data_IF_953780495601
#
_entry.id   IF_953780495601
#
_cell.length_a   1.000
_cell.length_b   1.000
_cell.length_c   1.000
_cell.angle_alpha   90.00
_cell.angle_beta   90.00
_cell.angle_gamma   90.00
#
_symmetry.space_group_name_H-M   'P 1'
#
loop_
_entity.id
_entity.type
_entity.pdbx_description
1 polymer ?
#
# COMPACT_ATOMS: atom_id res chain seq x y z
N UNK A 1 17.61 61.72 -4.63
CA UNK A 1 17.29 60.46 -5.19
C UNK A 1 17.84 59.56 -4.78
N UNK A 2 17.09 59.20 -3.99
CA UNK A 2 17.00 57.41 -2.83
C UNK A 2 15.86 57.46 -2.50
N UNK A 3 14.63 56.74 -3.41
CA UNK A 3 14.03 55.76 -2.78
C UNK A 3 13.02 54.81 -3.73
N UNK A 4 14.41 53.98 -3.90
CA UNK A 4 14.28 52.86 -4.68
C UNK A 4 14.45 51.06 -3.89
N UNK A 5 14.68 51.46 -2.45
CA UNK A 5 14.94 49.81 -2.14
C UNK A 5 14.53 49.61 -0.98
N UNK A 6 12.90 49.79 -1.00
CA UNK A 6 11.98 49.57 0.04
C UNK A 6 10.92 48.63 -0.03
N UNK A 7 10.44 48.68 -1.47
CA UNK A 7 9.60 47.78 -2.20
C UNK A 7 9.34 45.98 -2.09
N UNK A 8 11.03 45.83 -2.04
CA UNK A 8 11.27 44.58 -2.47
C UNK A 8 11.40 43.46 -0.85
N UNK A 9 11.29 44.00 0.07
CA UNK A 9 11.04 43.06 1.63
C UNK A 9 9.98 42.88 2.14
N UNK A 10 8.91 43.49 1.13
CA UNK A 10 7.16 43.19 2.00
C UNK A 10 6.73 41.82 1.37
N UNK A 11 7.79 41.30 0.34
CA UNK A 11 6.94 40.23 -0.93
C UNK A 11 7.57 38.71 0.29
N UNK A 12 8.16 38.74 1.16
CA UNK A 12 8.17 37.45 1.74
C UNK A 12 8.32 37.06 3.03
N UNK A 13 6.98 37.87 3.43
CA UNK A 13 6.42 37.43 4.82
C UNK A 13 4.94 36.61 4.53
N UNK A 14 4.77 36.25 3.26
CA UNK A 14 3.34 35.54 2.68
C UNK A 14 4.11 34.10 3.02
N UNK A 15 4.80 33.40 3.90
CA UNK A 15 4.98 32.28 4.00
C UNK A 15 3.36 31.83 4.46
N UNK A 16 2.52 31.02 3.76
CA UNK A 16 1.72 30.28 3.61
C UNK A 16 1.86 29.32 5.22
N UNK A 17 1.53 29.92 6.24
CA UNK A 17 0.83 29.29 7.29
C UNK A 17 -0.07 28.16 6.63
N UNK A 18 0.51 26.91 6.06
CA UNK A 18 -0.23 25.86 6.32
C UNK A 18 -0.96 25.20 7.65
N UNK A 19 -2.00 26.10 7.64
CA UNK A 19 -2.79 25.52 8.86
C UNK A 19 -3.19 24.17 9.22
N UNK A 20 -2.29 23.11 9.66
CA UNK A 20 -2.63 21.63 9.07
C UNK A 20 -4.20 21.68 10.69
N UNK A 21 -4.92 21.25 9.58
CA UNK A 21 -6.13 21.64 10.31
C UNK A 21 -6.19 19.97 11.53
N UNK A 22 -6.48 20.73 12.81
CA UNK A 22 -6.38 19.49 14.29
C UNK A 22 -7.52 19.55 14.02
N UNK A 23 -7.83 17.76 14.06
CA UNK A 23 -8.69 17.34 14.06
C UNK A 23 -8.81 16.45 15.22
N UNK A 24 -9.72 17.04 16.29
CA UNK A 24 -10.11 16.88 17.73
C UNK A 24 -11.17 15.14 17.81
N UNK A 25 -10.23 14.61 17.13
CA UNK A 25 -10.61 12.94 17.41
C UNK A 25 -10.53 12.57 19.19
N UNK A 26 -10.79 11.72 19.81
CA UNK A 26 -11.17 10.97 20.93
C UNK A 26 -10.10 9.76 20.27
N UNK A 27 -8.81 9.75 21.60
CA UNK A 27 -8.29 8.65 21.12
C UNK A 27 -8.57 7.33 21.07
N UNK A 28 -9.45 6.93 21.57
CA UNK A 28 -10.19 5.69 21.70
C UNK A 28 -11.28 5.56 20.42
N UNK A 29 -11.33 6.60 19.52
CA UNK A 29 -11.38 6.24 17.84
C UNK A 29 -10.31 6.52 16.93
N UNK A 30 -8.94 6.76 17.55
CA UNK A 30 -7.67 7.08 16.81
C UNK A 30 -7.45 5.44 15.98
N UNK A 31 -7.24 4.41 16.80
CA UNK A 31 -6.84 3.14 16.46
C UNK A 31 -5.40 3.39 16.63
N UNK A 32 -4.54 2.32 16.23
CA UNK A 32 -2.78 1.72 16.40
C UNK A 32 -2.07 3.31 15.83
N UNK A 33 -1.59 3.61 17.02
CA UNK A 33 -0.40 5.25 16.23
C UNK A 33 0.93 4.07 15.70
N UNK A 34 1.30 2.50 15.90
CA UNK A 34 2.33 2.24 15.12
C UNK A 34 2.45 2.29 13.55
N UNK A 35 1.06 2.09 13.07
CA UNK A 35 0.63 2.10 12.02
C UNK A 35 1.50 3.52 10.99
N UNK A 36 1.64 4.09 11.87
CA UNK A 36 2.27 5.48 11.25
C UNK A 36 3.85 5.62 10.07
N UNK A 37 4.09 4.44 10.76
CA UNK A 37 5.39 4.59 10.34
C UNK A 37 6.05 3.05 10.13
N UNK A 38 5.67 2.06 9.09
CA UNK A 38 6.04 0.31 9.16
C UNK A 38 7.17 0.46 8.03
N UNK A 39 7.86 -0.67 8.12
CA UNK A 39 8.74 -1.54 7.15
C UNK A 39 8.23 -2.43 7.18
N UNK A 40 7.08 -2.80 5.64
CA UNK A 40 7.20 -4.31 5.64
C UNK A 40 7.83 -5.15 4.83
N UNK A 41 8.79 -5.26 4.72
CA UNK A 41 9.39 -5.94 4.31
C UNK A 41 10.34 -6.37 5.87
N UNK A 42 10.79 -5.86 6.63
CA UNK A 42 10.87 -5.84 8.28
C UNK A 42 9.54 -6.67 8.89
N UNK A 43 8.60 -5.93 8.95
CA UNK A 43 7.31 -6.84 9.37
C UNK A 43 7.24 -8.00 8.59
N UNK A 44 7.03 -8.50 7.64
CA UNK A 44 6.93 -10.24 7.20
C UNK A 44 8.31 -10.71 7.91
N UNK A 45 9.29 -10.61 7.94
CA UNK A 45 10.30 -11.33 8.42
C UNK A 45 10.26 -11.77 9.70
N UNK A 46 9.89 -10.56 10.05
CA UNK A 46 10.36 -10.48 11.80
C UNK A 46 8.52 -11.63 12.04
N UNK A 47 7.77 -11.41 12.06
CA UNK A 47 6.49 -12.11 12.05
C UNK A 47 5.95 -13.34 11.11
N UNK A 48 6.63 -13.43 10.08
CA UNK A 48 6.65 -15.05 9.60
C UNK A 48 7.59 -16.33 10.31
N UNK A 49 6.74 -17.43 10.36
CA UNK A 49 7.50 -18.10 11.45
C UNK A 49 8.19 -19.07 10.90
N UNK A 50 9.98 -19.43 11.03
CA UNK A 50 10.69 -20.22 10.14
C UNK A 50 10.25 -21.62 9.75
N UNK A 51 10.72 -22.48 9.14
CA UNK A 51 10.13 -23.71 8.57
C UNK A 51 10.13 -24.99 9.47
N UNK A 52 11.16 -24.34 10.41
CA UNK A 52 11.30 -25.64 11.93
C UNK A 52 10.46 -25.24 13.24
N UNK A 53 9.58 -23.85 12.56
CA UNK A 53 9.06 -23.42 13.97
C UNK A 53 8.31 -24.55 14.91
N UNK A 54 7.61 -25.78 14.04
CA UNK A 54 6.74 -26.88 15.07
C UNK A 54 7.18 -27.87 15.94
N UNK A 55 9.35 -27.94 15.32
CA UNK A 55 10.37 -28.35 16.20
C UNK A 55 10.90 -27.70 17.06
N UNK A 56 10.76 -26.27 17.07
CA UNK A 56 11.02 -25.71 18.38
C UNK A 56 10.82 -26.19 19.90
N UNK A 57 11.40 -25.92 20.66
CA UNK A 57 11.04 -26.01 21.94
C UNK A 57 9.77 -24.63 22.43
N UNK A 58 8.97 -25.35 23.15
CA UNK A 58 7.83 -23.92 23.52
C UNK A 58 8.68 -22.54 23.68
N UNK A 59 9.70 -22.57 24.67
CA UNK A 59 10.43 -21.51 25.16
C UNK A 59 10.93 -20.82 23.25
N UNK A 60 11.16 -21.57 22.45
CA UNK A 60 11.56 -20.42 21.14
C UNK A 60 10.33 -20.24 20.60
N UNK A 61 9.62 -21.07 20.45
CA UNK A 61 8.19 -20.92 19.95
C UNK A 61 7.82 -19.32 20.18
N UNK A 62 7.73 -19.47 21.53
CA UNK A 62 7.52 -18.31 22.01
C UNK A 62 8.16 -17.19 22.06
N UNK A 63 9.24 -17.31 21.86
CA UNK A 63 10.05 -15.65 21.75
C UNK A 63 10.02 -15.51 20.69
N UNK A 64 9.54 -16.53 19.14
CA UNK A 64 9.28 -15.97 17.65
C UNK A 64 8.27 -15.47 17.73
N UNK A 65 7.27 -15.80 18.57
CA UNK A 65 5.79 -15.61 18.19
C UNK A 65 6.04 -13.68 19.29
N UNK A 66 6.22 -13.83 20.20
CA UNK A 66 6.36 -12.05 20.92
C UNK A 66 7.12 -11.53 20.28
N UNK A 67 8.09 -11.80 19.65
CA UNK A 67 9.18 -10.99 18.44
C UNK A 67 7.93 -10.37 17.49
N UNK A 68 6.81 -10.74 17.06
CA UNK A 68 6.53 -10.12 16.00
C UNK A 68 5.37 -8.82 16.11
N UNK A 69 6.36 -7.89 16.11
CA UNK A 69 5.72 -6.42 16.67
C UNK A 69 4.28 -6.32 16.40
N UNK A 70 3.47 -6.90 15.60
CA UNK A 70 2.15 -7.12 14.78
C UNK A 70 1.11 -7.80 15.61
N UNK A 71 1.60 -8.46 16.86
CA UNK A 71 1.20 -9.49 17.96
C UNK A 71 0.90 -8.47 18.72
N UNK A 72 1.45 -7.61 19.01
CA UNK A 72 1.32 -6.35 20.19
C UNK A 72 0.03 -5.22 20.23
N UNK A 73 0.01 -5.29 18.31
CA UNK A 73 -1.31 -4.30 18.01
C UNK A 73 -2.38 -4.99 19.01
N UNK A 74 -2.92 -4.48 19.66
CA UNK A 74 -4.34 -5.02 20.59
C UNK A 74 -5.09 -3.58 20.12
N UNK A 75 -5.67 -4.66 19.00
CA UNK A 75 -6.55 -3.93 18.20
C UNK A 75 -7.63 -4.74 18.76
N UNK A 76 -8.70 -3.87 20.18
CA UNK A 76 -9.88 -4.46 20.97
C UNK A 76 -11.06 -4.47 19.96
N UNK A 77 -11.25 -5.01 18.87
CA UNK A 77 -12.40 -5.44 17.74
C UNK A 77 -13.54 -4.97 18.98
N UNK A 78 -13.62 -5.34 20.31
CA UNK A 78 -14.86 -5.73 21.24
C UNK A 78 -14.94 -4.00 21.89
N UNK A 79 -13.84 -3.31 21.89
CA UNK A 79 -14.54 -2.57 22.56
C UNK A 79 -14.95 -1.26 21.84
N UNK A 80 -14.36 -1.37 20.62
CA UNK A 80 -14.65 -0.26 19.34
C UNK A 80 -16.33 -1.29 19.21
N UNK A 81 -16.76 -2.11 19.31
CA UNK A 81 -17.99 -2.63 18.71
C UNK A 81 -18.84 -1.96 20.18
N UNK A 82 -18.50 -2.06 21.25
CA UNK A 82 -19.16 -1.58 22.04
C UNK A 82 -19.93 0.13 21.65
N UNK A 83 -19.01 0.61 21.31
CA UNK A 83 -19.21 2.20 21.07
C UNK A 83 -20.31 1.86 19.67
N UNK A 84 -20.17 1.42 18.32
CA UNK A 84 -20.42 1.67 17.26
C UNK A 84 -21.30 0.85 16.88
N UNK A 85 -21.19 -0.33 17.49
CA UNK A 85 -22.33 -1.14 17.07
C UNK A 85 -23.73 -0.64 17.00
N UNK A 86 -24.55 0.37 17.34
CA UNK A 86 -26.13 0.97 17.39
C UNK A 86 -26.31 1.30 16.22
N UNK A 87 -25.57 2.74 16.48
CA UNK A 87 -25.52 3.83 15.64
C UNK A 87 -23.95 4.40 14.91
N UNK A 88 -24.18 5.07 13.53
CA UNK A 88 -23.05 6.00 13.67
C UNK A 88 -22.10 7.10 14.70
N UNK A 89 -21.24 6.65 14.90
CA UNK A 89 -20.53 7.92 16.12
C UNK A 89 -19.65 9.15 15.23
N UNK A 90 -19.74 10.42 15.54
CA UNK A 90 -19.37 11.31 15.08
C UNK A 90 -18.54 11.32 15.89
N UNK A 91 -17.24 11.26 14.83
CA UNK A 91 -15.65 11.47 15.60
C UNK A 91 -14.97 12.95 16.07
N UNK A 92 -15.61 13.72 14.73
CA UNK A 92 -15.37 14.89 14.46
C UNK A 92 -16.67 15.94 13.96
N UNK A 93 -16.46 17.18 14.58
CA UNK A 93 -17.79 17.78 13.67
C UNK A 93 -16.97 19.51 13.71
N UNK A 94 -16.83 19.23 12.41
CA UNK A 94 -16.24 20.57 11.43
C UNK A 94 -17.10 21.48 11.02
N UNK A 95 -17.05 22.82 10.88
CA UNK A 95 -17.87 23.51 10.28
C UNK A 95 -18.04 23.11 8.42
N UNK A 96 -17.45 22.39 8.08
CA UNK A 96 -17.40 22.29 6.57
C UNK A 96 -18.32 20.89 6.11
N UNK A 97 -17.77 19.85 7.18
CA UNK A 97 -17.96 18.28 7.63
C UNK A 97 -18.11 17.83 8.80
N UNK A 98 -18.44 16.50 8.83
CA UNK A 98 -18.61 15.45 10.04
C UNK A 98 -17.49 14.48 9.21
N UNK A 99 -16.86 13.82 10.36
CA UNK A 99 -16.00 12.56 10.19
C UNK A 99 -16.97 11.29 11.09
N UNK A 100 -17.38 10.54 10.75
CA UNK A 100 -18.62 9.36 11.23
C UNK A 100 -18.19 8.19 11.08
N UNK A 101 -17.83 7.27 12.04
CA UNK A 101 -17.56 6.16 12.15
C UNK A 101 -18.87 5.44 12.30
N UNK A 102 -18.90 4.31 11.01
CA UNK A 102 -20.12 3.03 11.36
C UNK A 102 -19.43 1.94 11.59
N UNK A 103 -20.40 0.56 11.62
CA UNK A 103 -20.13 -0.42 11.92
C UNK A 103 -21.09 -1.31 11.14
N UNK A 104 -21.30 -1.64 10.23
CA UNK A 104 -22.67 -2.71 10.05
C UNK A 104 -22.22 -4.14 10.27
N UNK A 105 -22.94 -5.14 10.70
CA UNK A 105 -22.57 -6.68 11.14
C UNK A 105 -23.37 -7.20 10.00
N UNK A 106 -22.21 -7.88 9.09
CA UNK A 106 -22.59 -9.09 8.25
C UNK A 106 -22.62 -10.38 8.70
N UNK A 107 -23.32 -11.49 8.69
CA UNK A 107 -22.58 -12.37 9.24
C UNK A 107 -23.35 -13.42 7.80
N UNK A 108 -22.57 -14.06 7.17
CA UNK A 108 -22.61 -14.80 6.10
C UNK A 108 -22.29 -16.04 6.76
N UNK A 109 -23.82 -16.42 5.76
CA UNK A 109 -23.80 -18.22 6.31
C UNK A 109 -23.13 -18.83 4.90
N UNK A 110 -22.31 -19.32 4.84
CA UNK A 110 -21.26 -19.98 3.50
C UNK A 110 -21.72 -21.66 3.81
N UNK A 111 -22.74 -22.36 3.15
CA UNK A 111 -22.86 -23.81 2.62
C UNK A 111 -22.10 -24.28 1.65
N UNK A 112 -21.60 -25.14 2.19
CA UNK A 112 -20.42 -25.83 1.42
C UNK A 112 -21.39 -27.44 1.08
N UNK A 113 -20.64 -28.70 0.59
CA UNK A 113 -21.13 -29.64 0.29
C UNK A 113 -20.69 -30.74 2.04
N UNK A 114 -20.28 -29.82 2.85
CA UNK A 114 -19.47 -30.30 3.75
C UNK A 114 -20.82 -30.06 5.37
N UNK A 115 -21.10 -28.38 4.99
CA UNK A 115 -22.05 -28.32 6.00
C UNK A 115 -21.68 -26.62 5.84
N UNK A 116 -22.87 -26.07 6.96
CA UNK A 116 -22.86 -24.33 7.06
C UNK A 116 -21.15 -23.90 7.27
N UNK A 117 -20.38 -23.12 7.08
CA UNK A 117 -19.47 -22.24 7.57
C UNK A 117 -19.81 -20.84 7.76
N UNK A 118 -19.65 -20.48 9.09
CA UNK A 118 -19.94 -18.91 9.01
C UNK A 118 -18.67 -18.24 9.04
N UNK A 119 -18.77 -17.23 8.04
CA UNK A 119 -17.67 -16.15 7.89
C UNK A 119 -18.47 -14.94 8.82
N UNK A 120 -17.61 -14.53 9.85
CA UNK A 120 -17.88 -13.08 10.58
C UNK A 120 -17.21 -12.25 9.87
N UNK A 121 -17.56 -11.46 9.05
CA UNK A 121 -16.77 -9.80 8.85
C UNK A 121 -17.88 -8.66 9.77
N UNK A 122 -16.65 -8.51 10.13
CA UNK A 122 -17.38 -7.19 10.81
C UNK A 122 -16.04 -5.96 10.33
N UNK A 123 -17.25 -4.81 9.44
CA UNK A 123 -16.34 -3.48 8.68
C UNK A 123 -16.65 -2.65 9.94
N UNK A 124 -15.48 -1.90 9.79
CA UNK A 124 -15.30 -0.33 10.55
C UNK A 124 -15.23 0.90 9.18
N UNK A 125 -16.23 1.93 8.82
CA UNK A 125 -15.72 2.61 8.06
C UNK A 125 -16.01 3.86 8.26
N UNK A 126 -15.36 5.12 7.83
CA UNK A 126 -15.01 6.30 8.15
C UNK A 126 -15.74 6.72 6.81
N UNK A 127 -16.75 7.92 7.28
CA UNK A 127 -17.48 8.91 6.38
C UNK A 127 -17.32 10.07 6.29
N UNK A 128 -17.29 10.59 5.17
CA UNK A 128 -17.18 12.47 5.14
C UNK A 128 -18.64 12.98 4.77
N UNK A 129 -19.32 13.21 5.88
CA UNK A 129 -20.78 13.67 5.65
C UNK A 129 -20.58 15.37 5.91
N UNK A 130 -21.38 15.91 4.77
CA UNK A 130 -21.82 17.34 4.58
C UNK A 130 -23.27 17.42 4.70
N UNK A 131 -23.93 18.46 5.18
CA UNK A 131 -25.58 18.42 5.17
C UNK A 131 -26.20 16.65 5.09
N UNK A 132 -25.52 16.08 5.64
CA UNK A 132 -26.64 14.96 5.74
C UNK A 132 -26.13 13.55 4.35
N UNK A 133 -25.38 13.78 3.84
CA UNK A 133 -25.02 13.23 2.54
C UNK A 133 -23.21 13.07 2.50
N UNK A 134 -23.48 11.75 2.61
CA UNK A 134 -22.03 10.77 2.53
C UNK A 134 -21.15 11.49 1.51
N UNK A 135 -20.44 11.91 0.90
CA UNK A 135 -19.36 12.65 0.44
C UNK A 135 -18.54 11.70 -0.02
N UNK A 136 -17.95 10.82 0.83
CA UNK A 136 -16.78 10.12 0.33
C UNK A 136 -16.79 8.96 1.81
N UNK A 137 -16.17 7.70 1.47
CA UNK A 137 -16.22 6.85 2.35
C UNK A 137 -15.10 5.63 2.07
N UNK A 138 -13.99 5.72 3.31
CA UNK A 138 -13.06 4.43 3.06
C UNK A 138 -13.48 3.53 3.90
N UNK A 139 -12.61 1.98 4.22
CA UNK A 139 -12.77 0.72 5.18
C UNK A 139 -11.58 1.42 6.13
N UNK A 140 -11.85 1.30 7.19
CA UNK A 140 -10.76 1.59 8.06
C UNK A 140 -10.40 0.06 8.88
N UNK A 141 -11.47 -0.82 9.61
CA UNK A 141 -11.05 -1.85 9.57
C UNK A 141 -11.97 -2.88 9.68
N UNK A 142 -11.39 -4.16 9.50
CA UNK A 142 -12.35 -5.34 9.18
C UNK A 142 -11.83 -6.84 9.72
N UNK A 143 -12.66 -8.00 10.02
CA UNK A 143 -11.89 -8.89 10.65
C UNK A 143 -12.76 -10.19 10.22
N UNK A 144 -12.39 -10.68 9.47
CA UNK A 144 -12.66 -12.00 8.33
C UNK A 144 -12.19 -13.14 8.78
N UNK A 145 -13.14 -14.25 9.39
CA UNK A 145 -12.57 -15.33 10.05
C UNK A 145 -13.09 -16.53 9.09
N UNK A 146 -12.13 -17.13 7.94
CA UNK A 146 -12.36 -18.10 7.13
C UNK A 146 -11.75 -19.33 8.12
N UNK A 147 -13.33 -20.17 8.65
CA UNK A 147 -13.13 -21.52 9.42
C UNK A 147 -12.66 -22.69 8.76
N UNK A 148 -12.41 -22.52 7.53
CA UNK A 148 -12.77 -23.82 6.57
C UNK A 148 -10.91 -23.84 6.29
N UNK A 149 -10.28 -22.41 6.38
CA UNK A 149 -9.33 -22.55 5.72
C UNK A 149 -7.56 -22.21 6.92
N UNK A 150 -8.24 -22.26 7.92
CA UNK A 150 -7.56 -21.77 9.42
C UNK A 150 -6.82 -20.37 8.99
N UNK A 151 -7.74 -19.07 8.58
CA UNK A 151 -7.21 -18.11 8.08
C UNK A 151 -7.64 -17.02 8.86
N UNK A 152 -7.03 -16.21 9.03
CA UNK A 152 -7.97 -14.81 9.71
C UNK A 152 -7.31 -13.44 8.90
N UNK A 153 -8.34 -13.42 8.12
CA UNK A 153 -7.27 -11.33 7.82
C UNK A 153 -8.56 -10.39 8.42
N UNK A 154 -7.37 -9.30 8.45
CA UNK A 154 -8.30 -8.49 9.57
C UNK A 154 -7.56 -6.69 8.80
N UNK A 155 -7.96 -5.94 8.73
CA UNK A 155 -6.90 -4.64 8.32
C UNK A 155 -7.20 -3.57 10.14
N UNK A 156 -6.22 -3.14 10.34
CA UNK A 156 -5.96 -2.13 11.17
C UNK A 156 -5.66 -1.03 10.68
N UNK A 157 -6.60 0.37 11.51
CA UNK A 157 -5.83 1.34 11.01
C UNK A 157 -5.23 2.29 12.24
N UNK A 158 -5.10 3.64 12.01
CA UNK A 158 -4.32 4.99 12.37
C UNK A 158 -5.18 6.28 12.11
N UNK A 159 -5.85 7.34 12.80
CA UNK A 159 -5.82 8.39 12.15
C UNK A 159 -5.40 9.34 13.13
N UNK A 160 -4.41 10.28 12.65
CA UNK A 160 -3.38 11.35 13.02
C UNK A 160 -4.40 12.57 13.57
N UNK A 161 -3.75 13.28 13.78
CA UNK A 161 -4.61 14.39 14.42
C UNK A 161 -4.65 15.15 13.50
N UNK A 162 -3.67 15.00 12.47
CA UNK A 162 -3.23 15.84 11.57
C UNK A 162 -4.29 15.45 10.19
N UNK A 163 -5.18 14.49 10.05
CA UNK A 163 -6.35 13.48 9.16
C UNK A 163 -5.44 12.88 8.57
N UNK A 164 -4.42 12.49 8.68
CA UNK A 164 -3.31 11.67 8.16
C UNK A 164 -4.22 9.96 8.23
N UNK A 165 -4.47 9.14 7.23
CA UNK A 165 -5.02 7.89 7.85
C UNK A 165 -4.27 6.78 7.41
N UNK A 166 -4.06 5.96 8.38
CA UNK A 166 -3.07 4.81 7.59
C UNK A 166 -3.59 3.57 8.39
N UNK A 167 -3.68 2.58 7.52
CA UNK A 167 -4.14 1.41 7.29
C UNK A 167 -3.32 0.20 6.76
N UNK A 168 -3.53 -1.32 7.72
CA UNK A 168 -2.58 -2.17 7.19
C UNK A 168 -3.83 -3.59 7.25
N UNK A 169 -3.55 -3.96 5.88
CA UNK A 169 -4.34 -5.47 5.62
C UNK A 169 -3.27 -6.38 5.99
N UNK A 170 -3.64 -7.43 6.66
CA UNK A 170 -3.34 -8.37 7.41
C UNK A 170 -3.82 -9.54 7.22
N UNK A 171 -2.86 -11.41 6.78
CA UNK A 171 -3.53 -12.37 6.95
C UNK A 171 -2.39 -13.14 7.82
N UNK A 172 -3.40 -13.69 9.00
CA UNK A 172 -2.76 -14.74 9.99
C UNK A 172 -2.96 -16.08 9.45
N UNK A 173 -2.36 -17.16 9.37
CA UNK A 173 -2.28 -18.31 9.31
C UNK A 173 -1.92 -19.22 9.95
N UNK A 174 -0.86 -20.48 10.06
CA UNK A 174 -0.36 -21.38 10.68
C UNK A 174 1.41 -20.83 10.62
N UNK A 175 1.72 -20.35 9.16
CA UNK A 175 3.24 -19.99 9.41
C UNK A 175 3.49 -18.29 9.71
N UNK A 176 2.32 -17.38 10.75
CA UNK A 176 2.43 -16.68 11.16
C UNK A 176 1.97 -15.83 10.46
N UNK A 177 1.93 -14.07 11.21
CA UNK A 177 1.08 -12.90 10.42
C UNK A 177 1.79 -12.48 9.36
N UNK A 178 1.01 -12.29 8.01
CA UNK A 178 1.87 -11.31 6.99
C UNK A 178 1.18 -10.45 6.73
N UNK A 179 1.82 -9.15 7.11
CA UNK A 179 1.42 -8.22 6.22
C UNK A 179 1.09 -7.84 4.90
N UNK A 180 0.11 -7.62 4.07
CA UNK A 180 -0.44 -7.38 2.61
C UNK A 180 -0.23 -6.02 1.95
N UNK A 181 -0.93 -5.38 2.86
CA UNK A 181 -1.44 -3.73 1.94
C UNK A 181 -0.94 -2.93 3.17
N UNK A 182 0.24 -1.90 3.04
CA UNK A 182 -0.11 -0.37 3.29
C UNK A 182 -0.64 0.64 2.92
N UNK A 183 -2.11 1.40 3.38
CA UNK A 183 -2.10 2.63 2.71
C UNK A 183 -1.78 3.62 3.99
N UNK A 184 -1.85 4.91 2.99
CA UNK A 184 -1.72 6.12 3.63
C UNK A 184 -3.03 7.11 2.84
N UNK A 185 -3.79 7.65 3.59
CA UNK A 185 -4.88 8.64 2.85
C UNK A 185 -4.49 9.95 3.86
N UNK A 186 -4.89 10.85 3.14
CA UNK A 186 -5.49 12.36 4.14
C UNK A 186 -6.76 12.99 3.79
N UNK A 187 -7.00 13.68 4.70
CA UNK A 187 -8.72 13.81 4.52
C UNK A 187 -8.03 15.45 3.49
N UNK A 188 -8.76 15.46 2.34
CA UNK A 188 -8.80 16.57 1.74
C UNK A 188 -10.26 17.30 2.04
N UNK A 189 -10.31 18.27 3.28
CA UNK A 189 -11.43 19.05 3.60
C UNK A 189 -12.08 19.74 2.39
N UNK A 190 -11.13 20.68 1.04
CA UNK A 190 -11.60 21.27 0.00
C UNK A 190 -12.74 20.69 -0.83
N UNK A 191 -12.17 18.77 -0.96
CA UNK A 191 -12.80 18.06 -1.85
C UNK A 191 -14.08 17.63 -0.98
N UNK A 192 -13.62 17.42 0.25
CA UNK A 192 -14.80 16.54 0.87
C UNK A 192 -13.84 14.58 0.70
N UNK A 193 -12.93 14.58 0.61
CA UNK A 193 -12.48 13.18 -0.14
C UNK A 193 -11.32 12.45 0.87
N UNK A 194 -11.34 11.56 1.14
CA UNK A 194 -9.74 10.49 1.22
C UNK A 194 -8.84 10.51 0.12
N UNK A 195 -8.33 10.81 0.14
CA UNK A 195 -6.92 11.16 -0.82
C UNK A 195 -6.06 10.54 -1.09
N UNK A 196 -6.18 9.15 -1.34
CA UNK A 196 -4.78 8.15 -1.38
C UNK A 196 -3.41 8.57 -1.41
N UNK A 197 -2.57 8.60 -0.70
CA UNK A 197 -1.37 9.28 -0.43
C UNK A 197 -0.10 8.38 -1.26
N UNK A 198 -0.53 7.00 -0.27
CA UNK A 198 1.03 6.15 -1.00
C UNK A 198 -0.08 4.81 -0.74
N UNK A 199 0.80 3.91 -1.15
CA UNK A 199 0.48 2.37 -0.57
C UNK A 199 1.89 1.63 -0.95
N UNK A 200 2.07 0.89 0.17
CA UNK A 200 3.49 -0.13 0.51
C UNK A 200 2.76 -1.34 0.33
N UNK A 201 3.33 -2.17 -0.08
CA UNK A 201 2.63 -4.00 -0.03
C UNK A 201 4.37 -4.66 0.19
N UNK A 202 5.03 -3.87 0.50
CA UNK A 202 6.89 -4.50 0.95
C UNK A 202 7.73 -5.27 -0.45
N UNK A 203 6.42 -5.45 -1.62
CA UNK A 203 7.17 -5.81 -2.79
C UNK A 203 7.36 -4.23 -4.15
N UNK A 204 6.36 -3.19 -3.70
CA UNK A 204 5.87 -2.26 -4.72
C UNK A 204 5.59 -1.32 -3.60
N UNK A 205 6.10 -0.12 -4.22
CA UNK A 205 6.02 1.51 -2.96
C UNK A 205 5.12 2.35 -4.15
N UNK A 206 4.29 2.98 -4.40
CA UNK A 206 3.41 3.77 -4.50
C UNK A 206 3.07 5.33 -3.85
N UNK A 207 3.52 6.20 -5.01
CA UNK A 207 3.13 7.46 -4.11
C UNK A 207 2.84 8.38 -4.80
N UNK A 208 1.53 8.85 -4.08
CA UNK A 208 0.77 9.78 -5.03
C UNK A 208 0.73 11.57 -4.53
N UNK A 209 0.59 12.11 -5.29
CA UNK A 209 0.58 12.53 -6.77
C UNK A 209 1.89 12.57 -7.61
N UNK A 210 3.05 11.91 -6.77
CA UNK A 210 4.38 11.73 -7.89
C UNK A 210 4.19 10.66 -8.61
N UNK A 211 3.61 9.84 -8.85
CA UNK A 211 3.12 8.50 -9.46
C UNK A 211 4.46 7.92 -9.42
N UNK A 212 5.35 8.06 -8.63
CA UNK A 212 6.70 7.26 -8.54
C UNK A 212 6.62 5.95 -8.34
N UNK A 213 5.97 5.10 -8.87
CA UNK A 213 6.39 3.21 -8.68
C UNK A 213 7.92 2.94 -8.23
N UNK A 214 7.92 2.35 -7.31
CA UNK A 214 9.38 1.74 -6.61
C UNK A 214 9.03 0.51 -6.88
N UNK A 215 9.44 -0.52 -7.25
CA UNK A 215 9.04 -1.58 -7.12
C UNK A 215 10.39 -2.30 -5.80
N UNK A 216 10.21 -2.43 -5.07
CA UNK A 216 10.79 -3.57 -4.01
C UNK A 216 10.60 -4.77 -3.87
N UNK A 217 11.50 -5.47 -4.92
CA UNK A 217 11.52 -7.24 -5.38
C UNK A 217 12.41 -7.57 -4.29
N UNK A 218 11.86 -8.53 -4.03
CA UNK A 218 12.69 -9.42 -2.84
C UNK A 218 13.83 -9.71 -3.49
N UNK A 219 15.08 -9.65 -2.99
CA UNK A 219 16.46 -10.09 -2.97
C UNK A 219 16.93 -11.31 -3.66
N UNK A 220 16.02 -12.23 -3.43
CA UNK A 220 15.93 -13.30 -4.34
C UNK A 220 16.01 -13.45 -5.91
N UNK A 221 17.17 -12.73 -6.35
CA UNK A 221 18.09 -12.60 -7.19
C UNK A 221 18.32 -13.12 -8.26
N UNK A 222 19.01 -13.04 -8.79
CA UNK A 222 20.27 -12.61 -9.56
C UNK A 222 20.51 -13.94 -10.42
N UNK A 223 19.76 -15.28 -10.49
CA UNK A 223 19.59 -16.10 -11.69
C UNK A 223 19.22 -15.97 -12.76
N UNK A 224 19.12 -14.94 -13.38
CA UNK A 224 19.00 -14.82 -15.05
C UNK A 224 19.75 -15.83 -15.66
N UNK A 225 20.73 -16.22 -15.40
CA UNK A 225 21.69 -17.42 -16.02
C UNK A 225 21.02 -18.89 -15.91
N UNK A 226 19.62 -19.06 -15.12
CA UNK A 226 19.03 -20.02 -15.15
C UNK A 226 18.53 -20.51 -16.15
N UNK A 227 18.33 -21.90 -16.13
CA UNK A 227 17.84 -22.62 -18.28
C UNK A 227 16.29 -22.32 -17.60
N UNK A 228 15.41 -22.29 -16.40
CA UNK A 228 14.04 -21.90 -16.04
C UNK A 228 13.58 -20.89 -16.73
N UNK A 229 14.67 -19.50 -15.86
CA UNK A 229 14.11 -18.08 -16.09
C UNK A 229 14.37 -17.96 -17.77
N UNK A 230 15.42 -18.34 -18.37
CA UNK A 230 15.64 -18.43 -20.12
C UNK A 230 14.20 -18.49 -21.06
N UNK A 231 13.56 -19.78 -20.29
CA UNK A 231 12.55 -20.17 -20.65
C UNK A 231 11.52 -19.46 -20.45
N UNK A 232 11.42 -18.72 -19.41
CA UNK A 232 10.40 -17.43 -18.95
C UNK A 232 10.46 -16.41 -19.81
N UNK A 233 11.81 -16.25 -20.06
CA UNK A 233 12.10 -14.66 -21.21
C UNK A 233 11.54 -15.39 -22.56
N UNK A 234 11.10 -16.56 -22.94
CA UNK A 234 10.78 -16.62 -24.29
C UNK A 234 9.08 -16.87 -24.24
N UNK A 235 8.76 -17.40 -22.88
CA UNK A 235 6.89 -17.66 -22.82
C UNK A 235 7.08 -17.52 -21.33
N UNK A 236 6.28 -15.88 -21.49
CA UNK A 236 5.60 -16.01 -20.01
C UNK A 236 4.73 -16.12 -19.45
N UNK A 237 4.05 -17.18 -19.85
CA UNK A 237 3.14 -17.83 -19.50
C UNK A 237 2.94 -19.36 -19.01
N UNK A 238 4.47 -19.61 -19.33
CA UNK A 238 4.86 -21.13 -18.92
C UNK A 238 4.74 -21.25 -16.91
N UNK A 239 4.47 -22.54 -16.91
CA UNK A 239 4.69 -22.61 -15.51
C UNK A 239 5.87 -22.36 -14.67
N UNK A 240 5.59 -21.69 -13.53
CA UNK A 240 6.58 -21.05 -12.91
C UNK A 240 7.73 -19.83 -13.04
N UNK A 241 6.86 -19.08 -14.12
CA UNK A 241 7.07 -17.83 -14.63
C UNK A 241 6.29 -16.87 -13.83
N UNK A 242 7.62 -15.93 -12.90
CA UNK A 242 6.97 -15.00 -12.11
C UNK A 242 7.38 -13.91 -13.00
N UNK A 243 6.02 -12.93 -12.89
CA UNK A 243 6.05 -11.69 -13.64
C UNK A 243 7.03 -10.39 -13.23
N UNK A 244 7.00 -10.51 -11.87
CA UNK A 244 8.46 -9.77 -11.11
C UNK A 244 9.75 -10.33 -11.37
N UNK A 245 10.31 -11.11 -11.67
CA UNK A 245 11.59 -11.79 -12.51
C UNK A 245 11.75 -11.35 -13.75
N UNK A 246 10.40 -11.36 -14.32
CA UNK A 246 10.78 -10.67 -15.72
C UNK A 246 10.97 -9.45 -16.06
N UNK A 247 10.48 -8.49 -14.98
CA UNK A 247 9.83 -7.30 -14.91
C UNK A 247 11.27 -6.84 -14.30
N UNK A 248 12.08 -7.58 -13.76
CA UNK A 248 13.28 -6.87 -13.00
C UNK A 248 14.55 -7.32 -13.85
N UNK A 249 14.34 -7.96 -14.92
CA UNK A 249 15.06 -8.29 -16.37
C UNK A 249 15.62 -7.03 -17.29
N UNK A 250 13.80 -6.71 -17.52
CA UNK A 250 14.12 -5.74 -18.31
C UNK A 250 14.50 -4.17 -17.58
N UNK A 251 13.62 -4.20 -16.95
CA UNK A 251 14.26 -2.86 -16.06
C UNK A 251 15.71 -2.80 -15.79
N UNK A 252 16.11 -3.95 -15.38
CA UNK A 252 17.66 -3.52 -15.55
C UNK A 252 17.97 -3.64 -16.56
N UNK A 253 18.05 -4.45 -17.97
CA UNK A 253 18.63 -4.51 -18.99
C UNK A 253 18.37 -2.85 -19.78
N UNK A 254 17.63 -2.40 -19.15
CA UNK A 254 16.56 -0.67 -19.78
C UNK A 254 17.66 0.17 -19.15
N UNK A 255 17.53 0.09 -18.07
CA UNK A 255 18.57 0.98 -16.81
C UNK A 255 20.15 1.00 -17.46
N UNK A 256 20.55 -0.38 -17.70
CA UNK A 256 22.34 -0.20 -18.09
C UNK A 256 22.54 0.11 -19.50
N UNK A 257 21.46 -0.06 -20.45
CA UNK A 257 21.64 0.55 -21.68
C UNK A 257 21.54 2.33 -21.68
N UNK A 258 20.72 2.36 -20.61
CA UNK A 258 20.11 4.38 -21.25
C UNK A 258 20.87 5.11 -20.49
N UNK A 259 21.84 3.71 -19.63
CA UNK A 259 23.16 5.00 -18.36
C UNK A 259 24.10 4.71 -19.67
N UNK A 260 24.63 3.72 -20.83
CA UNK A 260 25.85 3.73 -21.67
C UNK A 260 24.87 4.64 -22.74
N UNK A 261 23.74 5.22 -23.15
CA UNK A 261 23.82 6.24 -24.13
C UNK A 261 23.82 7.48 -23.33
N UNK A 262 23.21 8.13 -22.37
CA UNK A 262 24.05 9.03 -21.88
C UNK A 262 25.11 9.10 -21.30
N UNK A 263 25.99 8.06 -21.20
CA UNK A 263 27.00 8.56 -21.44
C UNK A 263 28.06 8.77 -22.69
N UNK A 264 27.73 8.34 -23.89
CA UNK A 264 27.95 8.43 -25.36
C UNK A 264 27.22 9.86 -25.59
N UNK A 265 26.26 10.36 -25.13
CA UNK A 265 25.75 11.87 -25.71
C UNK A 265 26.17 12.41 -24.87
N UNK A 266 26.90 12.73 -23.82
CA UNK A 266 27.68 13.34 -22.62
C UNK A 266 26.06 14.60 -22.29
N UNK A 267 24.47 13.65 -22.53
CA UNK A 267 23.74 14.02 -21.82
C UNK A 267 23.70 14.29 -20.02
N UNK A 268 23.18 15.27 -19.53
CA UNK A 268 23.33 15.28 -18.23
C UNK A 268 21.47 14.96 -17.48
N UNK A 269 20.92 14.39 -18.40
CA UNK A 269 19.61 14.28 -18.38
C UNK A 269 19.34 12.80 -17.76
N UNK A 270 18.59 12.54 -16.55
CA UNK A 270 18.13 11.17 -16.61
C UNK A 270 17.28 10.84 -17.09
N UNK A 271 17.41 10.33 -18.58
CA UNK A 271 16.21 10.06 -19.67
C UNK A 271 15.55 8.69 -19.14
N UNK A 272 16.40 7.54 -18.40
CA UNK A 272 15.52 6.42 -17.41
C UNK A 272 14.33 7.09 -16.51
N UNK A 273 14.92 8.19 -16.11
CA UNK A 273 13.76 8.62 -14.91
C UNK A 273 12.96 9.28 -15.54
N UNK A 274 12.88 9.77 -16.50
CA UNK A 274 11.70 10.38 -17.00
C UNK A 274 10.74 9.42 -17.98
N UNK A 275 11.62 8.21 -18.76
CA UNK A 275 10.56 7.57 -19.07
C UNK A 275 10.13 6.40 -18.49
N UNK A 276 10.72 6.25 -16.84
CA UNK A 276 10.20 5.57 -16.42
C UNK A 276 8.55 6.05 -15.45
N UNK A 277 8.66 7.61 -15.12
CA UNK A 277 7.67 8.06 -15.12
C UNK A 277 6.68 8.54 -15.72
N UNK A 278 7.27 8.29 -17.02
CA UNK A 278 5.61 8.52 -18.19
C UNK A 278 5.22 6.90 -18.02
N UNK A 279 5.86 5.96 -18.45
CA UNK A 279 5.76 4.75 -18.55
C UNK A 279 4.48 4.51 -17.22
N UNK A 280 4.71 4.32 -15.73
CA UNK A 280 3.98 4.70 -14.66
C UNK A 280 2.34 5.38 -14.79
N UNK A 281 2.69 6.18 -15.32
CA UNK A 281 1.24 7.05 -15.70
C UNK A 281 0.37 6.05 -16.76
N UNK A 282 0.90 5.98 -17.60
CA UNK A 282 0.44 5.14 -18.34
C UNK A 282 0.01 3.62 -18.09
N UNK A 283 0.51 3.07 -17.22
CA UNK A 283 0.31 1.64 -16.88
C UNK A 283 -0.60 1.72 -15.39
N UNK A 284 -0.39 3.06 -14.79
CA UNK A 284 -1.13 2.61 -13.54
C UNK A 284 -3.08 3.16 -13.58
N UNK A 285 -3.43 1.65 -13.58
CA UNK A 285 -4.89 1.47 -13.61
C UNK A 285 -5.49 1.86 -12.40
N UNK A 286 -6.40 2.45 -12.65
CA UNK A 286 -7.64 3.14 -10.66
C UNK A 286 -8.84 2.13 -11.81
N UNK A 287 -9.53 1.76 -10.83
CA UNK A 287 -9.08 1.83 -9.04
C UNK A 287 -8.03 1.31 -8.70
N UNK A 288 -7.29 1.24 -7.52
CA UNK A 288 -6.30 1.18 -7.31
C UNK A 288 -6.92 -0.34 -5.96
N UNK A 289 -6.13 -1.61 -6.05
CA UNK A 289 -6.77 -2.26 -5.45
C UNK A 289 -7.21 -2.34 -3.85
N UNK A 290 -8.45 -2.86 -3.79
CA UNK A 290 -8.46 -3.12 -2.23
C UNK A 290 -8.40 -4.01 -1.14
N UNK A 291 -8.46 -5.35 -1.97
CA UNK A 291 -8.29 -6.18 -1.48
C UNK A 291 -6.94 -6.98 -1.97
N UNK A 292 -6.59 -8.28 -1.62
CA UNK A 292 -5.37 -8.96 -1.62
C UNK A 292 -5.47 -10.07 -3.40
N UNK A 293 -6.75 -10.35 -3.73
CA UNK A 293 -7.18 -11.18 -4.65
C UNK A 293 -7.24 -9.72 -5.83
N UNK A 294 -7.42 -8.83 -5.88
CA UNK A 294 -7.15 -7.56 -6.93
C UNK A 294 -6.46 -7.50 -6.61
N UNK A 295 -5.03 -7.22 -5.67
CA UNK A 295 -3.92 -6.98 -6.18
C UNK A 295 -2.99 -7.81 -6.64
N UNK A 296 -3.18 -9.38 -6.74
CA UNK A 296 -2.72 -9.90 -7.70
C UNK A 296 -2.84 -9.83 -9.25
N UNK A 297 -4.08 -9.32 -9.17
CA UNK A 297 -4.52 -8.94 -10.64
C UNK A 297 -4.05 -7.96 -11.27
N UNK A 298 -4.20 -7.04 -10.17
CA UNK A 298 -3.69 -5.20 -10.66
C UNK A 298 -2.19 -5.56 -10.93
N UNK A 299 -1.15 -6.12 -10.23
CA UNK A 299 -0.21 -6.56 -10.44
C UNK A 299 0.13 -7.29 -11.49
N UNK A 300 -0.28 -8.56 -11.74
CA UNK A 300 -0.48 -8.60 -13.13
C UNK A 300 -0.19 -7.83 -14.22
N UNK A 301 -1.25 -7.16 -14.20
CA UNK A 301 -1.85 -6.28 -15.45
C UNK A 301 -0.73 -5.16 -15.45
N UNK A 302 0.02 -4.55 -14.11
CA UNK A 302 0.67 -3.59 -14.51
C UNK A 302 2.31 -3.95 -14.93
N UNK A 303 2.61 -4.89 -13.93
CA UNK A 303 3.95 -5.99 -14.86
C UNK A 303 3.73 -6.21 -16.18
N UNK A 304 2.79 -6.78 -16.71
CA UNK A 304 2.37 -7.23 -18.35
C UNK A 304 2.65 -5.74 -19.33
N UNK A 305 2.04 -4.70 -18.94
CA UNK A 305 2.08 -3.27 -19.11
C UNK A 305 3.04 -2.62 -19.13
N UNK A 306 3.97 -2.93 -18.26
CA UNK A 306 5.61 -2.36 -17.72
C UNK A 306 6.43 -2.99 -18.67
N UNK A 307 6.81 -4.27 -18.40
CA UNK A 307 7.26 -5.28 -19.37
C UNK A 307 7.31 -4.77 -20.67
N UNK A 308 6.04 -4.64 -21.86
CA UNK A 308 6.19 -4.12 -22.92
C UNK A 308 6.90 -2.64 -23.17
N UNK A 309 6.32 -2.15 -22.49
CA UNK A 309 7.19 -0.22 -22.06
C UNK A 309 8.28 -0.36 -22.61
N UNK A 310 9.08 -1.90 -21.37
CA UNK A 310 10.57 -1.58 -21.36
C UNK A 310 11.34 -2.24 -22.43
N UNK A 311 10.54 -3.30 -23.12
CA UNK A 311 11.04 -4.34 -24.62
C UNK A 311 11.02 -2.97 -25.61
N UNK A 312 9.66 -1.90 -25.83
CA UNK A 312 10.25 -1.33 -27.00
C UNK A 312 10.97 -0.18 -26.63
N UNK A 313 10.96 0.12 -25.37
CA UNK A 313 12.21 1.25 -25.16
C UNK A 313 13.29 0.54 -25.46
N UNK A 314 13.71 -0.89 -24.75
CA UNK A 314 15.14 -1.10 -24.90
C UNK A 314 15.53 -1.32 -26.53
N UNK A 315 14.49 -1.97 -27.31
CA UNK A 315 14.83 -1.95 -28.89
C UNK A 315 15.60 -0.53 -29.34
N UNK A 316 14.58 0.80 -29.21
CA UNK A 316 15.08 1.95 -29.65
C UNK A 316 16.11 2.21 -29.18
N UNK A 317 16.66 2.18 -27.86
CA UNK A 317 17.84 2.31 -27.20
C UNK A 317 18.75 1.46 -27.87
N UNK A 318 19.24 0.56 -27.72
CA UNK A 318 20.04 -0.23 -28.65
C UNK A 318 20.03 0.10 -29.59
N UNK A 319 19.42 0.74 -30.95
CA UNK A 319 19.31 1.06 -32.35
C UNK A 319 20.25 2.51 -32.40
N UNK A 320 20.07 3.15 -31.05
CA UNK A 320 20.65 4.18 -31.22
C UNK A 320 22.38 4.27 -30.43
N UNK A 321 22.37 3.38 -29.88
CA UNK A 321 23.46 2.61 -29.38
C UNK A 321 25.02 1.93 -30.13
N UNK A 322 23.88 1.46 -31.60
CA UNK A 322 24.27 1.06 -32.66
C UNK A 322 25.26 1.93 -33.63
N UNK A 323 24.77 2.83 -33.77
CA UNK A 323 24.91 4.52 -34.24
C UNK A 323 25.44 5.26 -34.00
#
# INVERSE_FOLDING_TARGET
MKYSHYLASLCLLFSTYCYSQDYQIEDKYRGDPFLRKIDMNKLRKDCTFPPNYQQLSGYEQKKIYDGCPLRSLEFDFTSLHEFIYKEPVVIYNGKDFQLTLSMPVSEWEYKNDVGPEYILEREISLSIINNNIVKDKIYLANNFIDLSNDAVAYQRYYISPQGDIYTLYLVETDIGIRPQIWKHYQIDAQTMKFKLIQIDTGYFKISLPDSFFKLSLPNDTNNYKDKEFKKCLKDETSEGCFGSQVYRYYLDQLKSKMDLLTKKQKDKKNHFSLFKQKLDKKCLVNPLPFDDDELHHYLNNLYSCEIKGFKEELSRVEKQLAH
#
